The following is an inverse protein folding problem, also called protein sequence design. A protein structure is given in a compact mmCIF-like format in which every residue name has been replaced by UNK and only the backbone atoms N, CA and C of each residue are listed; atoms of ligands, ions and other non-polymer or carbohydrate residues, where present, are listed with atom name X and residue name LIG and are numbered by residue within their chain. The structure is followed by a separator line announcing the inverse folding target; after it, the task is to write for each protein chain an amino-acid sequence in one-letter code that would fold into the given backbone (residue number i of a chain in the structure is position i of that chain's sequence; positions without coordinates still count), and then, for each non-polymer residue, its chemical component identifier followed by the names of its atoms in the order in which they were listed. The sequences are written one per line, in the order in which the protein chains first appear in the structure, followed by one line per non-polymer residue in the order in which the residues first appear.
data_IF_780639663668
#
_entry.id   IF_780639663668
#
_cell.length_a   1.000
_cell.length_b   1.000
_cell.length_c   1.000
_cell.angle_alpha   90.00
_cell.angle_beta   90.00
_cell.angle_gamma   90.00
#
_symmetry.space_group_name_H-M   'P 1'
#
loop_
_entity.id
_entity.type
_entity.pdbx_description
1 polymer ?
#
# COMPACT_ATOMS: atom_id res chain seq x y z
N UNK A 1 -6.26 1.84 9.13
CA UNK A 1 -5.12 1.27 9.30
C UNK A 1 -6.18 -0.04 10.38
N UNK A 2 -6.94 0.27 10.66
CA UNK A 2 -7.70 -1.25 10.97
C UNK A 2 -7.51 -2.04 10.54
N UNK A 3 -8.85 -1.67 9.41
CA UNK A 3 -9.22 -2.76 8.68
C UNK A 3 -8.59 -3.31 7.68
N UNK A 4 -7.20 -2.39 7.54
CA UNK A 4 -6.32 -2.89 6.73
C UNK A 4 -5.80 -4.30 7.05
N UNK A 5 -5.32 -3.97 8.77
CA UNK A 5 -4.17 -4.81 9.40
C UNK A 5 -5.37 -6.11 9.42
N UNK A 6 -6.97 -5.97 9.95
CA UNK A 6 -7.49 -7.10 10.03
C UNK A 6 -7.50 -8.05 8.51
N UNK A 7 -7.40 -7.13 7.46
CA UNK A 7 -7.29 -8.12 6.46
C UNK A 7 -6.21 -8.28 6.28
N UNK A 8 -4.90 -7.62 6.47
CA UNK A 8 -3.62 -8.48 6.10
C UNK A 8 -3.54 -9.62 7.11
N UNK A 9 -3.81 -9.46 8.65
CA UNK A 9 -3.73 -10.26 9.30
C UNK A 9 -4.87 -11.51 9.02
N UNK A 10 -6.06 -11.56 8.50
CA UNK A 10 -7.01 -12.82 8.12
C UNK A 10 -6.36 -13.27 6.94
N UNK A 11 -5.60 -12.62 5.69
CA UNK A 11 -4.71 -13.21 4.96
C UNK A 11 -3.35 -13.89 4.97
N UNK A 12 -3.01 -13.08 6.17
CA UNK A 12 -1.56 -14.11 6.21
C UNK A 12 -2.00 -14.99 7.06
N UNK A 13 -3.16 -15.25 7.99
CA UNK A 13 -3.18 -16.11 8.71
C UNK A 13 -3.90 -17.49 8.08
N UNK A 14 -4.55 -16.82 6.49
CA UNK A 14 -5.27 -17.84 5.93
C UNK A 14 -4.24 -18.71 4.64
N UNK A 15 -3.26 -17.31 4.80
CA UNK A 15 -2.64 -17.54 3.55
C UNK A 15 -0.82 -18.50 4.05
N UNK A 16 -0.82 -19.76 4.21
CA UNK A 16 0.18 -19.86 4.53
C UNK A 16 1.83 -19.75 4.08
N UNK A 17 1.64 -19.46 2.98
CA UNK A 17 3.05 -18.86 2.10
C UNK A 17 3.59 -17.38 2.60
N UNK A 18 2.22 -16.79 2.89
CA UNK A 18 2.85 -15.48 3.32
C UNK A 18 3.14 -15.36 5.04
N UNK A 19 2.30 -16.19 5.64
CA UNK A 19 2.57 -16.84 7.32
C UNK A 19 4.38 -17.00 7.50
N UNK A 20 4.23 -18.02 6.12
CA UNK A 20 5.83 -18.69 6.34
C UNK A 20 7.09 -17.65 5.87
N UNK A 21 6.41 -17.11 5.14
CA UNK A 21 7.59 -15.98 4.32
C UNK A 21 7.94 -15.03 5.80
N UNK A 22 7.09 -14.72 6.66
CA UNK A 22 7.11 -13.34 7.40
C UNK A 22 7.77 -14.39 8.80
N UNK A 23 7.64 -15.75 9.32
CA UNK A 23 8.23 -16.63 10.18
C UNK A 23 9.25 -17.00 9.81
N UNK A 24 9.67 -16.84 8.40
CA UNK A 24 11.30 -17.20 7.81
C UNK A 24 12.12 -16.10 8.27
N UNK A 25 11.95 -14.67 8.01
CA UNK A 25 12.30 -13.75 7.98
C UNK A 25 12.40 -13.18 6.20
N UNK A 26 11.84 -13.93 5.35
CA UNK A 26 12.17 -13.46 4.77
C UNK A 26 11.31 -12.18 3.51
N UNK A 27 10.34 -12.35 4.36
CA UNK A 27 10.06 -10.58 4.01
C UNK A 27 9.30 -10.31 5.27
N UNK A 28 9.47 -8.83 5.31
CA UNK A 28 8.98 -7.50 6.33
C UNK A 28 7.20 -7.29 6.04
N UNK A 29 6.52 -7.45 7.25
CA UNK A 29 5.10 -6.68 6.93
C UNK A 29 4.99 -5.62 7.60
N UNK A 30 5.28 -4.24 6.78
CA UNK A 30 4.73 -3.09 7.81
C UNK A 30 3.34 -2.91 7.81
N UNK A 31 2.82 -1.82 8.36
CA UNK A 31 1.81 -1.27 8.69
C UNK A 31 1.88 0.34 8.35
N UNK A 32 0.68 0.56 7.41
CA UNK A 32 0.65 2.01 7.65
C UNK A 32 -0.74 2.57 7.26
N UNK A 33 -1.01 4.45 8.14
CA UNK A 33 -2.17 4.56 8.07
C UNK A 33 -2.79 5.20 6.51
N UNK A 34 -4.08 5.33 7.05
CA UNK A 34 -4.70 5.33 5.99
C UNK A 34 -4.52 6.76 5.53
N UNK A 35 -4.49 7.93 6.17
CA UNK A 35 -3.89 8.87 5.87
C UNK A 35 -3.27 9.25 4.52
N UNK A 36 -1.58 8.77 5.57
CA UNK A 36 -0.26 8.44 4.36
C UNK A 36 -0.81 7.81 3.25
N UNK A 37 -1.53 6.65 3.25
CA UNK A 37 -1.80 6.00 1.88
C UNK A 37 -2.30 6.49 0.88
N UNK A 38 -3.34 7.68 1.11
CA UNK A 38 -4.13 8.26 0.54
C UNK A 38 -3.26 9.77 0.15
N UNK A 39 -2.86 9.99 0.56
CA UNK A 39 -1.49 11.12 0.19
C UNK A 39 -0.48 10.50 -0.49
N UNK A 40 -0.27 9.40 -0.42
CA UNK A 40 0.43 8.68 -1.74
C UNK A 40 -0.74 8.44 -3.25
N UNK A 41 -1.65 8.14 -2.91
CA UNK A 41 -2.50 7.86 -3.84
C UNK A 41 -2.47 9.34 -4.94
N UNK A 42 -2.46 9.95 -4.38
CA UNK A 42 -2.68 11.43 -4.73
C UNK A 42 -1.56 11.69 -5.68
N UNK A 43 -0.72 11.71 -4.68
CA UNK A 43 0.91 12.05 -5.70
C UNK A 43 0.88 10.97 -6.55
N UNK A 44 0.91 10.13 -6.45
CA UNK A 44 0.87 8.89 -7.77
C UNK A 44 0.03 9.31 -9.11
N UNK A 45 -0.97 9.70 -8.14
CA UNK A 45 -2.05 10.01 -9.35
C UNK A 45 -1.36 11.34 -10.04
N UNK A 46 -1.00 12.13 -9.54
CA UNK A 46 -0.72 13.57 -10.20
C UNK A 46 1.09 13.68 -10.85
N UNK A 47 1.94 12.64 -10.55
CA UNK A 47 3.17 12.45 -10.94
C UNK A 47 2.89 11.39 -12.15
N UNK A 48 2.49 10.47 -11.82
CA UNK A 48 2.13 9.55 -13.41
C UNK A 48 1.05 9.36 -14.25
N UNK A 49 0.00 9.83 -13.58
CA UNK A 49 -1.42 10.05 -14.01
C UNK A 49 -2.14 8.54 -13.73
N UNK A 50 -1.52 7.85 -12.46
CA UNK A 50 -2.25 6.60 -12.25
C UNK A 50 -3.12 6.65 -10.79
N UNK A 51 -4.15 6.35 -10.71
CA UNK A 51 -5.17 6.19 -9.65
C UNK A 51 -4.74 4.89 -9.35
N UNK A 52 -4.27 4.03 -8.09
CA UNK A 52 -4.03 3.17 -7.27
C UNK A 52 -4.98 3.25 -6.76
N UNK A 53 -5.43 1.79 -6.76
CA UNK A 53 -6.36 1.62 -5.48
C UNK A 53 -5.13 1.96 -4.18
N UNK A 54 -6.76 1.85 -3.10
CA UNK A 54 -6.02 2.56 -1.98
C UNK A 54 -4.85 1.30 -1.27
N UNK A 55 -5.08 -0.05 -1.39
CA UNK A 55 -4.83 -1.30 -0.71
C UNK A 55 -2.83 -0.87 -1.38
N UNK A 56 -2.98 -0.58 -2.76
CA UNK A 56 -1.59 -0.01 -3.58
C UNK A 56 -0.74 1.20 -3.27
N UNK A 57 -1.83 1.98 -2.39
CA UNK A 57 -1.45 3.33 -2.14
C UNK A 57 -0.58 2.86 -0.70
N UNK A 58 -1.10 2.43 0.05
CA UNK A 58 0.02 1.70 1.00
C UNK A 58 1.03 1.30 0.71
N UNK A 59 1.40 0.57 -0.53
CA UNK A 59 2.74 0.01 -0.81
C UNK A 59 3.97 1.13 -1.18
N UNK A 60 2.77 2.35 -1.95
CA UNK A 60 3.73 3.46 -1.82
C UNK A 60 4.20 4.26 -0.75
N UNK A 61 3.29 4.53 0.27
CA UNK A 61 3.48 5.14 1.16
C UNK A 61 4.93 4.34 2.24
N UNK A 62 5.50 3.22 1.89
CA UNK A 62 6.65 2.71 2.42
C UNK A 62 7.97 3.58 1.79
N UNK A 63 7.86 4.59 1.05
CA UNK A 63 8.93 5.27 0.57
C UNK A 63 9.20 6.33 1.71
N UNK A 64 8.60 6.63 2.46
CA UNK A 64 8.31 7.74 3.84
C UNK A 64 9.01 6.93 5.26
N UNK A 65 8.76 5.70 4.92
CA UNK A 65 9.32 4.94 6.15
C UNK A 65 10.48 4.56 6.22
N UNK A 66 10.80 4.36 4.54
CA UNK A 66 12.68 3.42 4.60
C UNK A 66 13.53 4.13 3.40
N UNK A 67 14.68 4.36 4.09
CA UNK A 67 15.41 5.04 3.37
C UNK A 67 15.67 4.04 2.39
N UNK A 68 16.22 4.50 0.98
CA UNK A 68 17.16 3.68 -0.12
C UNK A 68 17.65 4.53 -0.81
N UNK A 69 18.63 3.63 -0.78
CA UNK A 69 20.03 4.13 -1.79
C UNK A 69 19.77 4.88 -3.06
N UNK A 70 20.53 5.50 -3.82
CA UNK A 70 20.24 5.85 -5.08
C UNK A 70 20.26 4.87 -6.25
N UNK A 71 21.25 4.15 -5.54
CA UNK A 71 21.49 2.28 -6.93
C UNK A 71 20.38 1.36 -6.21
N UNK A 72 19.65 1.69 -5.38
CA UNK A 72 18.45 0.24 -5.25
C UNK A 72 17.24 0.58 -6.32
N UNK A 73 17.17 -0.50 -6.71
CA UNK A 73 16.04 -0.74 -7.80
C UNK A 73 15.03 -1.61 -6.75
N UNK A 74 13.41 -0.30 -6.55
CA UNK A 74 12.46 -0.82 -5.96
C UNK A 74 11.25 -1.28 -7.13
N UNK A 75 11.10 -1.87 -6.75
CA UNK A 75 9.90 -2.25 -8.03
C UNK A 75 8.42 -2.56 -6.80
N UNK A 76 7.45 -1.84 -7.29
CA UNK A 76 6.17 -2.02 -6.55
C UNK A 76 4.67 -2.49 -7.42
N UNK A 77 4.43 -3.64 -7.02
CA UNK A 77 3.52 -4.09 -7.45
C UNK A 77 2.01 -3.28 -7.60
N UNK A 78 1.72 -2.81 -8.67
CA UNK A 78 0.47 -1.92 -8.66
C UNK A 78 -0.79 -2.70 -9.38
N UNK A 79 -1.24 -3.38 -8.12
CA UNK A 79 -1.96 -4.37 -8.36
C UNK A 79 -3.30 -3.26 -8.51
N UNK A 80 -4.60 -4.37 -8.97
CA UNK A 80 -5.67 -4.12 -9.22
C UNK A 80 -6.13 -2.40 -9.71
N UNK A 81 -7.60 -2.31 -9.42
CA UNK A 81 -7.82 -1.24 -9.87
C UNK A 81 -7.99 0.73 -8.96
N UNK A 82 -7.91 1.79 -9.37
CA UNK A 82 -8.24 2.80 -8.95
C UNK A 82 -9.26 3.22 -8.47
N UNK A 83 -10.03 2.91 -9.66
CA UNK A 83 -11.51 3.48 -10.24
C UNK A 83 -12.85 2.96 -9.43
N UNK A 84 -12.27 1.81 -8.52
CA UNK A 84 -13.56 1.22 -7.35
C UNK A 84 -12.89 1.91 -6.35
N UNK A 85 -11.95 2.60 -5.71
CA UNK A 85 -12.30 3.60 -4.54
C UNK A 85 -12.37 4.93 -5.21
N UNK A 86 -12.90 5.27 -6.07
CA UNK A 86 -12.51 6.86 -6.35
C UNK A 86 -13.63 7.40 -5.56
N UNK A 87 -15.17 7.11 -5.31
CA UNK A 87 -15.69 7.88 -4.68
C UNK A 87 -14.75 8.60 -3.26
N UNK A 88 -14.01 6.98 -2.98
CA UNK A 88 -13.20 6.71 -1.39
C UNK A 88 -12.46 8.53 -1.36
N UNK A 89 -11.72 8.56 -2.21
CA UNK A 89 -10.69 9.46 -2.33
C UNK A 89 -11.16 11.21 -2.73
N UNK A 90 -12.00 11.36 -3.35
CA UNK A 90 -13.18 12.17 -3.29
C UNK A 90 -13.96 13.00 -2.20
N UNK A 91 -14.30 11.69 -1.30
CA UNK A 91 -14.52 12.11 -0.24
C UNK A 91 -13.66 12.46 1.02
N UNK A 92 -12.40 11.90 0.97
CA UNK A 92 -11.16 11.98 1.45
C UNK A 92 -10.78 13.92 1.19
N UNK A 93 -10.45 13.50 0.19
CA UNK A 93 -9.72 14.95 -0.43
C UNK A 93 -11.12 16.16 -0.63
N UNK A 94 -12.23 15.71 -0.38
CA UNK A 94 -13.11 16.95 -0.72
C UNK A 94 -13.28 17.52 -2.30
N UNK A 95 -13.45 16.91 -2.91
CA UNK A 95 -12.97 17.15 -4.68
C UNK A 95 -14.35 17.25 -5.10
#
# INVERSE_FOLDING_TARGET
PHVLRRRQRQMCIRDRMHAHLYRSQRAEFISIPDHEAMDWGLTLSQMEGIIPAIETAHAFAVLDIRQFSPNEIIVFNCSGRGDKDLDTYIDYFKL
#
